data_IF_431533132152
#
_entry.id   IF_431533132152
#
_cell.length_a   1.000
_cell.length_b   1.000
_cell.length_c   1.000
_cell.angle_alpha   90.00
_cell.angle_beta   90.00
_cell.angle_gamma   90.00
#
_symmetry.space_group_name_H-M   'P 1'
#
loop_
_entity.id
_entity.type
_entity.pdbx_description
1 polymer ?
#
# COMPACT_ATOMS: atom_id res chain seq x y z
N UNK A 1 7.32 -3.43 -1.54
CA UNK A 1 8.37 -3.89 -3.17
C UNK A 1 9.93 -4.45 -2.57
N UNK A 2 10.33 -3.53 -1.37
CA UNK A 2 11.64 -4.18 -1.11
C UNK A 2 11.84 -4.89 -0.48
N UNK A 3 11.00 -4.60 0.60
CA UNK A 3 10.83 -5.48 1.77
C UNK A 3 9.86 -6.37 1.98
N UNK A 4 9.29 -6.62 1.26
CA UNK A 4 7.85 -8.07 1.35
C UNK A 4 7.75 -8.59 0.40
N UNK A 5 8.73 -7.92 -1.45
CA UNK A 5 8.47 -8.66 -2.33
C UNK A 5 7.14 -9.04 -3.47
N UNK A 6 6.53 -7.59 -2.76
CA UNK A 6 4.96 -7.12 -3.43
C UNK A 6 5.23 -6.83 -4.82
N UNK A 7 4.27 -6.97 -5.23
CA UNK A 7 3.97 -6.51 -6.46
C UNK A 7 3.66 -4.82 -6.98
N UNK A 8 2.88 -5.01 -6.22
CA UNK A 8 2.13 -3.44 -5.79
C UNK A 8 1.62 -3.33 -4.29
N UNK A 9 1.41 -1.96 -4.21
CA UNK A 9 1.33 -1.42 -2.79
C UNK A 9 -0.11 -0.01 -2.62
N UNK A 10 -0.99 -0.21 -1.09
CA UNK A 10 -1.98 0.25 -0.85
C UNK A 10 -1.72 0.69 0.07
N UNK A 11 -2.04 2.36 0.65
CA UNK A 11 -2.18 2.77 1.69
C UNK A 11 -3.35 3.38 1.81
N UNK A 12 -3.92 4.05 3.11
CA UNK A 12 -4.58 5.56 3.63
C UNK A 12 -3.27 6.78 3.39
N UNK A 13 -3.81 7.53 2.70
CA UNK A 13 -3.29 8.87 2.89
C UNK A 13 -3.35 9.81 3.80
N UNK A 14 -4.15 9.42 4.99
CA UNK A 14 -4.03 10.11 6.22
C UNK A 14 -2.69 8.90 7.28
N UNK A 15 -2.47 8.14 7.02
CA UNK A 15 -1.29 7.46 7.45
C UNK A 15 0.03 8.26 6.95
N UNK A 16 -0.36 8.84 5.99
CA UNK A 16 1.13 9.78 5.83
C UNK A 16 0.99 11.33 6.56
N UNK A 17 2.08 11.50 7.46
CA UNK A 17 1.74 12.68 8.31
C UNK A 17 2.31 13.90 8.21
N UNK A 18 3.62 13.88 7.43
CA UNK A 18 4.24 15.10 6.84
C UNK A 18 5.23 15.00 5.79
N UNK A 19 5.72 15.90 5.46
CA UNK A 19 6.66 16.07 4.18
C UNK A 19 7.89 15.73 4.82
N UNK A 20 8.72 15.42 3.72
CA UNK A 20 10.56 15.49 3.61
C UNK A 20 10.56 16.68 2.62
N UNK A 21 11.73 17.39 3.40
CA UNK A 21 12.12 18.63 2.55
C UNK A 21 13.38 18.41 1.93
N UNK A 22 13.70 18.64 0.76
CA UNK A 22 15.08 18.46 -0.03
C UNK A 22 16.17 18.48 1.00
N UNK A 23 17.18 17.61 0.76
CA UNK A 23 18.60 18.03 1.20
C UNK A 23 18.58 16.62 2.44
N UNK A 24 19.22 16.71 3.05
CA UNK A 24 19.50 15.65 4.56
C UNK A 24 18.26 15.19 4.84
N UNK A 25 18.33 13.70 5.10
CA UNK A 25 16.87 13.32 5.63
C UNK A 25 17.31 12.59 7.08
N UNK A 26 16.69 13.00 8.20
CA UNK A 26 16.79 12.53 9.60
C UNK A 26 16.00 11.42 10.07
N UNK A 27 16.31 10.31 11.01
CA UNK A 27 15.53 9.60 11.66
C UNK A 27 14.23 10.21 12.05
N UNK A 28 14.27 11.43 12.70
CA UNK A 28 13.33 12.36 13.33
C UNK A 28 12.27 12.80 12.20
N UNK A 29 12.64 13.37 10.55
CA UNK A 29 11.98 13.29 9.63
C UNK A 29 10.75 12.25 9.37
N UNK A 30 11.65 10.74 8.93
CA UNK A 30 10.79 9.76 8.62
C UNK A 30 9.73 9.58 10.01
N UNK A 31 9.92 9.46 11.41
CA UNK A 31 8.98 9.21 12.27
C UNK A 31 7.92 10.37 12.51
N UNK A 32 7.93 11.49 11.96
CA UNK A 32 6.90 12.82 11.95
C UNK A 32 6.04 11.99 10.24
N UNK A 33 6.59 11.45 9.20
CA UNK A 33 6.20 11.14 8.46
C UNK A 33 5.51 9.49 8.56
N UNK A 34 5.80 8.86 9.32
CA UNK A 34 5.26 7.60 9.77
C UNK A 34 5.27 7.30 11.26
N UNK A 35 4.46 7.70 12.12
CA UNK A 35 4.17 8.18 13.85
C UNK A 35 3.82 7.55 13.97
N UNK A 36 2.61 6.44 13.54
CA UNK A 36 1.79 5.19 14.91
C UNK A 36 2.56 4.28 14.68
N UNK A 37 3.62 3.90 14.30
CA UNK A 37 4.18 2.87 14.16
C UNK A 37 3.62 1.05 13.77
N UNK A 38 2.87 1.46 12.89
CA UNK A 38 2.06 0.03 12.19
C UNK A 38 2.97 -0.85 11.78
N UNK A 39 2.79 -2.21 11.20
CA UNK A 39 3.17 -2.97 11.03
C UNK A 39 2.76 -3.17 9.30
N UNK A 40 4.06 -3.58 8.57
CA UNK A 40 3.83 -3.90 7.10
C UNK A 40 3.75 -4.87 7.45
N UNK A 41 2.67 -5.42 6.26
CA UNK A 41 2.06 -6.39 5.68
C UNK A 41 1.32 -7.02 4.58
N UNK A 42 1.63 -7.82 4.06
CA UNK A 42 1.33 -8.54 2.47
C UNK A 42 -0.12 -9.58 2.95
N UNK A 43 -0.28 -9.79 1.65
CA UNK A 43 -1.00 -11.05 1.62
C UNK A 43 -1.13 -11.40 -0.21
N UNK A 44 -0.94 -12.39 -0.56
CA UNK A 44 -0.86 -13.00 -1.63
C UNK A 44 -2.08 -13.44 -2.07
N UNK A 45 -2.40 -12.91 -3.17
CA UNK A 45 -4.36 -13.08 -3.90
C UNK A 45 -4.36 -13.76 -5.43
N UNK A 46 -5.10 -13.85 -5.75
CA UNK A 46 -5.71 -14.01 -6.94
C UNK A 46 -5.95 -12.59 -7.94
N UNK A 47 -5.62 -12.82 -8.94
CA UNK A 47 -6.09 -11.64 -9.99
C UNK A 47 -7.45 -11.23 -9.85
N UNK A 48 -8.38 -12.26 -9.16
CA UNK A 48 -9.74 -12.23 -9.16
C UNK A 48 -10.02 -11.25 -7.89
N UNK A 49 -9.02 -11.53 -7.10
CA UNK A 49 -9.22 -10.73 -5.76
C UNK A 49 -8.68 -9.51 -5.48
N UNK A 50 -7.07 -9.33 -6.28
CA UNK A 50 -6.93 -7.92 -6.76
C UNK A 50 -8.16 -7.38 -7.39
N UNK A 51 -8.93 -7.56 -8.23
CA UNK A 51 -9.71 -6.76 -9.36
C UNK A 51 -10.72 -6.06 -7.94
N UNK A 52 -11.47 -7.39 -7.39
CA UNK A 52 -12.45 -7.03 -6.37
C UNK A 52 -11.59 -5.45 -5.14
N UNK A 53 -10.69 -6.40 -4.43
CA UNK A 53 -9.83 -5.09 -3.52
C UNK A 53 -9.97 -4.21 -4.20
N UNK A 54 -9.32 -3.61 -5.27
CA UNK A 54 -8.73 -2.32 -5.62
C UNK A 54 -10.13 -1.33 -5.89
N UNK A 55 -11.25 -2.48 -6.59
CA UNK A 55 -12.63 -1.98 -7.14
C UNK A 55 -13.40 -0.89 -5.99
N UNK A 56 -13.11 -1.96 -4.76
CA UNK A 56 -13.73 -1.30 -3.11
C UNK A 56 -13.03 -0.07 -2.76
N UNK A 57 -11.25 -0.25 -3.14
CA UNK A 57 -10.77 0.85 -2.22
C UNK A 57 -10.65 1.96 -3.09
N UNK A 58 -10.77 2.34 -4.77
CA UNK A 58 -10.98 3.09 -5.33
C UNK A 58 -12.64 3.92 -5.15
N UNK A 59 -13.03 3.29 -4.33
CA UNK A 59 -14.08 4.26 -3.38
C UNK A 59 -14.22 4.91 -2.65
N UNK A 60 -13.40 5.06 -2.37
CA UNK A 60 -12.87 5.82 -1.55
C UNK A 60 -12.54 7.06 -1.46
N UNK A 61 -13.31 8.50 -1.10
CA UNK A 61 -13.60 9.65 -1.79
C UNK A 61 -12.03 10.86 -1.42
N UNK A 62 -11.85 11.43 -2.10
CA UNK A 62 -10.85 12.34 -2.12
C UNK A 62 -11.20 13.33 -0.67
N UNK A 63 -10.32 13.95 -0.35
CA UNK A 63 -10.27 15.16 0.65
C UNK A 63 -11.02 14.00 2.08
N UNK A 64 -10.44 13.02 2.40
CA UNK A 64 -10.44 11.90 3.24
C UNK A 64 -9.19 11.45 3.64
N UNK A 65 -8.68 10.65 4.89
CA UNK A 65 -7.60 10.00 5.41
C UNK A 65 -7.96 8.98 4.80
N UNK A 66 -8.86 8.31 4.72
CA UNK A 66 -9.17 6.85 3.42
C UNK A 66 -8.66 7.02 2.15
N UNK A 67 -8.31 7.64 1.89
CA UNK A 67 -8.12 8.37 0.12
C UNK A 67 -6.92 7.47 -0.05
N UNK A 68 -6.94 7.01 -0.86
CA UNK A 68 -5.76 5.49 -1.31
C UNK A 68 -4.46 6.09 -1.72
N UNK A 69 -3.30 5.71 -1.54
CA UNK A 69 -2.41 6.09 -2.36
C UNK A 69 -1.93 4.91 -2.72
N UNK A 70 -1.60 4.73 -4.32
CA UNK A 70 -0.91 3.41 -4.94
C UNK A 70 0.12 3.52 -5.21
N UNK A 71 0.87 2.46 -5.39
CA UNK A 71 2.31 2.30 -5.73
C UNK A 71 2.32 0.96 -6.64
N UNK A 72 2.05 0.73 -8.13
CA UNK A 72 2.22 0.19 -9.22
C UNK A 72 1.07 0.02 -9.93
N UNK A 73 -0.14 0.49 -9.61
CA UNK A 73 -1.03 0.45 -9.84
C UNK A 73 -1.93 1.70 -11.04
N UNK A 74 -2.22 1.40 -12.12
CA UNK A 74 -3.08 1.73 -12.83
C UNK A 74 -4.10 1.97 -13.36
N UNK A 75 -5.04 2.41 -13.42
CA UNK A 75 -6.39 2.19 -14.06
C UNK A 75 -7.42 3.86 -14.46
N UNK A 76 -8.37 3.26 -15.14
CA UNK A 76 -9.56 4.77 -15.23
C UNK A 76 -10.60 4.09 -14.35
N UNK A 77 -10.77 4.56 -12.96
CA UNK A 77 -12.32 4.71 -12.33
C UNK A 77 -13.40 5.29 -12.99
N UNK A 78 -14.42 4.65 -13.44
CA UNK A 78 -15.42 4.94 -14.03
C UNK A 78 -16.81 3.97 -13.44
N UNK A 79 -18.06 4.63 -12.94
CA UNK A 79 -18.97 4.48 -12.63
C UNK A 79 -19.16 3.07 -12.01
N UNK A 80 -18.27 3.76 -10.79
CA UNK A 80 -17.69 2.41 -9.77
C UNK A 80 -16.62 0.91 -10.02
N UNK A 81 -16.33 1.04 -11.37
CA UNK A 81 -16.02 0.34 -12.04
C UNK A 81 -14.32 0.73 -12.10
N UNK A 82 -13.18 -0.12 -12.38
CA UNK A 82 -11.76 0.28 -12.65
C UNK A 82 -11.78 -0.23 -14.28
N UNK A 83 -11.63 0.34 -14.89
CA UNK A 83 -11.36 -0.15 -16.46
C UNK A 83 -9.83 0.31 -16.64
N UNK A 84 -9.01 -0.94 -17.40
CA UNK A 84 -7.83 -0.83 -18.12
C UNK A 84 -7.11 -1.06 -16.52
N UNK A 85 -6.92 -1.51 -15.73
CA UNK A 85 -6.35 -1.92 -14.66
C UNK A 85 -5.08 -2.77 -14.97
N UNK A 86 -4.21 -2.14 -14.60
CA UNK A 86 -2.95 -2.76 -14.70
C UNK A 86 -2.24 -2.89 -13.27
N UNK A 87 -1.29 -3.90 -12.87
CA UNK A 87 -0.37 -4.39 -12.09
C UNK A 87 1.04 -3.85 -12.63
N UNK A 88 1.73 -3.30 -12.33
CA UNK A 88 3.16 -3.06 -12.62
C UNK A 88 3.24 -2.67 -14.50
N UNK A 89 2.15 -1.75 -14.77
CA UNK A 89 2.04 -1.61 -16.53
C UNK A 89 1.35 -2.88 -17.06
N UNK A 90 1.36 -4.23 -16.75
CA UNK A 90 0.49 -4.83 -17.57
C UNK A 90 -0.86 -5.74 -17.27
N UNK A 91 -2.07 -5.74 -17.95
CA UNK A 91 -3.52 -6.08 -17.15
C UNK A 91 -3.45 -7.49 -16.44
N UNK A 92 -4.31 -6.88 -15.53
CA UNK A 92 -4.40 -8.00 -14.54
C UNK A 92 -5.22 -9.03 -15.22
N UNK A 93 -4.35 -10.35 -14.75
CA UNK A 93 -4.65 -11.93 -15.28
C UNK A 93 -5.26 -12.30 -13.62
N UNK A 94 -7.08 -12.85 -14.09
CA UNK A 94 -7.65 -12.98 -12.93
C UNK A 94 -7.04 -14.54 -12.11
N UNK A 95 -6.40 -15.09 -13.01
CA UNK A 95 -5.81 -16.25 -12.72
C UNK A 95 -4.02 -16.45 -11.81
N UNK A 96 -3.58 -15.12 -12.35
CA UNK A 96 -2.35 -14.77 -11.19
C UNK A 96 -2.57 -14.89 -10.51
N UNK A 97 -1.57 -14.76 -9.33
CA UNK A 97 -1.15 -14.84 -7.83
C UNK A 97 -0.51 -13.13 -8.14
N UNK A 98 -0.95 -12.25 -6.98
CA UNK A 98 -0.10 -10.89 -7.14
C UNK A 98 0.02 -10.69 -5.25
N UNK A 99 0.80 -9.93 -5.09
CA UNK A 99 1.74 -10.28 -3.85
C UNK A 99 1.17 -8.41 -3.50
N UNK A 100 0.41 -8.25 -2.48
CA UNK A 100 -0.36 -6.86 -1.93
C UNK A 100 0.57 -6.28 -0.97
N UNK A 101 1.11 -5.18 -0.51
CA UNK A 101 1.95 -4.86 0.29
C UNK A 101 0.60 -3.51 0.71
N UNK A 102 0.80 -3.87 2.02
CA UNK A 102 0.06 -2.44 2.78
C UNK A 102 0.42 -2.57 4.25
N UNK A 103 -0.35 -1.47 5.18
CA UNK A 103 -0.01 -1.46 6.59
C UNK A 103 -0.80 -2.44 7.48
N UNK A 104 -0.66 -2.69 8.51
CA UNK A 104 -1.66 -3.89 9.13
C UNK A 104 -2.91 -3.04 9.81
N UNK A 105 -3.26 -1.59 10.07
CA UNK A 105 -4.36 -0.26 10.28
C UNK A 105 -5.23 -0.99 8.95
N UNK A 106 -4.92 -0.79 7.70
CA UNK A 106 -5.47 -1.14 6.75
C UNK A 106 -6.37 -2.66 6.09
N UNK A 107 -5.51 -3.53 6.58
CA UNK A 107 -5.24 -4.96 6.53
C UNK A 107 -6.43 -5.29 7.29
N UNK A 108 -6.62 -4.73 8.54
CA UNK A 108 -7.97 -5.19 9.80
C UNK A 108 -9.04 -3.85 9.15
N UNK A 109 -9.06 -3.60 8.11
CA UNK A 109 -10.56 -3.05 8.38
C UNK A 109 -10.14 -1.72 8.37
N UNK A 110 -9.14 -0.61 8.58
CA UNK A 110 -9.24 0.52 9.06
C UNK A 110 -9.25 1.45 7.64
N UNK A 111 -10.19 2.35 8.04
CA UNK A 111 -10.66 3.49 6.92
C UNK A 111 -11.56 2.79 6.04
N UNK A 112 -12.22 1.83 6.77
CA UNK A 112 -13.58 1.39 6.01
C UNK A 112 -12.61 0.41 5.07
N UNK A 113 -11.48 -0.10 4.62
CA UNK A 113 -10.88 -0.87 3.82
C UNK A 113 -11.11 -2.27 4.03
N UNK A 114 -10.92 -3.17 2.80
CA UNK A 114 -11.78 -4.77 2.78
C UNK A 114 -10.37 -5.51 3.82
N UNK A 115 -11.14 -6.25 4.37
CA UNK A 115 -10.24 -7.34 5.59
C UNK A 115 -9.68 -8.37 4.78
N UNK A 116 -8.41 -8.71 4.70
CA UNK A 116 -7.27 -9.53 4.23
C UNK A 116 -6.40 -9.89 5.52
N UNK A 117 -6.63 -9.73 6.43
CA UNK A 117 -6.17 -10.52 7.39
C UNK A 117 -6.34 -11.61 7.94
N UNK A 118 -7.76 -11.97 7.62
CA UNK A 118 -8.79 -13.18 7.52
C UNK A 118 -8.14 -14.73 6.16
N UNK A 119 -7.46 -13.54 5.36
CA UNK A 119 -7.16 -14.69 4.07
C UNK A 119 -6.10 -15.41 4.61
N UNK A 120 -6.03 -16.52 3.69
CA UNK A 120 -5.02 -17.35 3.57
C UNK A 120 -3.75 -17.16 3.38
N UNK A 121 -3.39 -16.07 2.22
CA UNK A 121 -2.07 -15.49 2.04
C UNK A 121 -1.67 -14.24 2.88
N UNK A 122 -2.49 -14.40 3.96
CA UNK A 122 -1.84 -13.05 4.57
C UNK A 122 -0.35 -13.35 5.79
N UNK A 123 0.31 -12.08 5.39
CA UNK A 123 1.24 -12.44 6.83
C UNK A 123 1.42 -10.92 7.13
N UNK A 124 1.66 -10.85 8.73
CA UNK A 124 2.23 -9.90 9.14
C UNK A 124 3.79 -10.19 9.33
N UNK A 125 4.55 -8.86 8.47
CA UNK A 125 5.81 -9.48 8.81
C UNK A 125 6.67 -8.80 9.93
N UNK A 126 5.73 -8.14 11.08
CA UNK A 126 6.39 -7.78 12.28
C UNK A 126 7.55 -6.26 12.13
N UNK A 127 7.53 -5.78 10.87
CA UNK A 127 8.00 -4.50 10.69
C UNK A 127 7.70 -3.44 10.92
N UNK A 128 8.04 -2.12 11.43
CA UNK A 128 7.56 -1.32 11.77
C UNK A 128 7.29 -0.19 10.58
N UNK A 129 6.33 0.39 9.76
CA UNK A 129 6.24 1.28 9.16
C UNK A 129 7.59 2.64 8.95
N UNK A 130 7.73 3.38 10.12
CA UNK A 130 8.62 3.93 10.19
C UNK A 130 10.24 3.48 10.02
N UNK A 131 10.33 2.25 10.42
CA UNK A 131 12.19 1.04 9.99
C UNK A 131 11.68 0.92 8.68
N UNK A 132 10.69 0.78 7.99
CA UNK A 132 11.05 -0.15 6.22
C UNK A 132 11.57 1.28 5.79
N UNK A 133 10.59 2.59 6.02
CA UNK A 133 10.56 3.40 5.11
C UNK A 133 12.55 3.67 5.52
N UNK A 134 12.91 4.12 6.87
CA UNK A 134 13.86 4.53 7.08
C UNK A 134 15.24 3.84 6.27
N UNK A 135 15.25 2.45 6.41
CA UNK A 135 15.97 1.34 5.57
C UNK A 135 16.01 1.55 4.15
N UNK A 136 15.25 1.62 4.01
CA UNK A 136 14.68 1.84 1.92
C UNK A 136 15.30 3.13 1.56
N UNK A 137 15.10 4.59 2.52
CA UNK A 137 15.57 5.42 2.05
C UNK A 137 17.20 5.49 2.14
N UNK A 138 17.95 4.75 2.88
CA UNK A 138 19.46 5.19 3.49
C UNK A 138 19.77 3.65 2.73
N UNK A 139 19.24 2.94 2.15
CA UNK A 139 19.44 2.40 0.24
C UNK A 139 19.74 2.84 -0.81
N UNK A 140 19.04 3.46 -0.65
CA UNK A 140 19.02 4.59 -1.56
C UNK A 140 18.78 5.65 -2.01
N UNK A 141 19.77 6.53 -0.79
CA UNK A 141 20.42 7.87 -0.86
C UNK A 141 20.96 8.20 -2.11
N UNK A 142 21.15 9.08 -2.79
CA UNK A 142 22.15 9.28 -3.54
C UNK A 142 23.50 10.21 -2.96
N UNK A 143 24.38 9.60 -3.60
CA UNK A 143 25.86 10.01 -3.29
C UNK A 143 25.69 11.33 -2.83
#
# INVERSE_FOLDING_TARGET
>A
MARTGADFGVMSGGGIRDSIEGGNITYKDVLKVQPFGNLVVYADMSGKEVIEYLTAVAQMKPDSGAYPQFANVSFVAKDGKLNDLKIKGEPVDPAKTYRLATLSFNATGGDGYPHIDNKPGYVNTGFIDAEVLKQFIEQNSPD
#
